data_IF_956591875905
#
_entry.id   IF_956591875905
#
_cell.length_a   1.000
_cell.length_b   1.000
_cell.length_c   1.000
_cell.angle_alpha   90.00
_cell.angle_beta   90.00
_cell.angle_gamma   90.00
#
_symmetry.space_group_name_H-M   'P 1'
#
loop_
_entity.id
_entity.type
_entity.pdbx_description
1 polymer ?
#
# COMPACT_ATOMS: atom_id res chain seq x y z
N UNK A 1 -0.36 -30.22 36.55
CA UNK A 1 0.46 -29.86 35.29
C UNK A 1 0.75 -27.82 35.01
N UNK A 2 0.80 -27.57 36.10
CA UNK A 2 1.11 -25.53 36.31
C UNK A 2 2.83 -25.38 36.08
N UNK A 3 3.66 -26.55 36.04
CA UNK A 3 5.01 -26.45 36.21
C UNK A 3 6.01 -25.85 35.24
N UNK A 4 5.72 -26.87 34.19
CA UNK A 4 6.84 -26.78 33.10
C UNK A 4 6.96 -25.49 32.11
N UNK A 5 5.32 -24.62 31.70
CA UNK A 5 5.45 -23.31 31.12
C UNK A 5 6.06 -22.58 31.67
N UNK A 6 5.95 -22.10 33.02
CA UNK A 6 6.42 -21.12 33.88
C UNK A 6 8.07 -20.98 34.21
N UNK A 7 9.04 -22.52 34.08
CA UNK A 7 10.07 -22.76 33.78
C UNK A 7 10.11 -22.67 32.80
N UNK A 8 10.22 -23.00 31.59
CA UNK A 8 10.23 -22.42 30.26
C UNK A 8 10.40 -20.74 29.99
N UNK A 9 9.37 -20.09 30.63
CA UNK A 9 9.44 -18.69 30.53
C UNK A 9 10.47 -17.96 31.27
N UNK A 10 10.32 -18.22 32.19
CA UNK A 10 11.78 -18.39 33.28
C UNK A 10 13.11 -18.45 32.84
N UNK A 11 13.23 -19.52 32.14
CA UNK A 11 14.57 -19.87 31.09
C UNK A 11 14.52 -18.70 29.94
N UNK A 12 13.89 -18.42 29.37
CA UNK A 12 13.44 -17.67 28.05
C UNK A 12 13.79 -16.41 28.96
N UNK A 13 13.17 -15.45 29.60
CA UNK A 13 13.77 -14.22 30.11
C UNK A 13 14.87 -14.17 30.59
N UNK A 14 15.54 -14.82 31.42
CA UNK A 14 16.80 -14.76 31.78
C UNK A 14 17.79 -15.19 31.17
N UNK A 15 17.66 -15.82 30.08
CA UNK A 15 18.79 -16.19 28.98
C UNK A 15 18.35 -15.34 28.13
N UNK A 16 17.16 -14.91 27.46
CA UNK A 16 17.60 -13.20 26.48
C UNK A 16 16.97 -12.47 26.58
N UNK A 17 16.88 -12.18 27.90
CA UNK A 17 16.77 -10.83 28.57
C UNK A 17 17.40 -10.22 29.98
N UNK A 18 18.29 -11.73 30.18
CA UNK A 18 18.92 -11.33 31.83
C UNK A 18 18.13 -11.86 32.40
N UNK A 19 16.93 -10.63 33.06
CA UNK A 19 15.83 -10.90 34.27
C UNK A 19 14.90 -10.44 33.59
N UNK A 20 13.14 -10.37 34.73
CA UNK A 20 12.44 -10.33 34.53
C UNK A 20 12.01 -8.40 33.88
N UNK A 21 12.91 -7.66 34.67
CA UNK A 21 12.98 -6.43 34.37
C UNK A 21 13.27 -5.81 33.22
N UNK A 22 14.17 -6.30 32.85
CA UNK A 22 14.62 -6.09 31.30
C UNK A 22 13.99 -6.18 30.35
N UNK A 23 13.54 -7.69 30.60
CA UNK A 23 12.09 -7.89 29.66
C UNK A 23 10.51 -7.24 29.96
N UNK A 24 9.74 -6.69 31.04
CA UNK A 24 9.06 -6.02 30.93
C UNK A 24 9.58 -4.46 30.60
N UNK A 25 10.48 -3.89 30.92
CA UNK A 25 10.86 -2.86 30.16
C UNK A 25 11.13 -2.84 28.66
N UNK A 26 11.70 -4.00 27.96
CA UNK A 26 11.58 -3.89 26.60
C UNK A 26 10.69 -4.02 26.11
N UNK A 27 9.50 -5.13 26.08
CA UNK A 27 7.98 -4.73 25.77
C UNK A 27 7.49 -3.96 26.23
N UNK A 28 7.58 -3.10 26.72
CA UNK A 28 6.90 -1.81 27.32
C UNK A 28 7.15 -1.08 25.90
N UNK A 29 8.44 -0.61 26.16
CA UNK A 29 8.69 0.40 25.19
C UNK A 29 8.60 -0.29 23.69
N UNK A 30 8.42 -1.31 23.25
CA UNK A 30 8.03 -1.84 21.88
C UNK A 30 6.55 -1.34 22.24
N UNK A 31 5.61 -2.02 22.88
CA UNK A 31 4.51 -1.64 22.61
C UNK A 31 4.04 -0.32 22.99
N UNK A 32 5.12 0.65 23.32
CA UNK A 32 4.42 2.00 23.46
C UNK A 32 4.52 2.61 21.83
N UNK A 33 6.44 2.25 21.56
CA UNK A 33 6.38 2.81 20.02
C UNK A 33 5.62 1.96 18.89
N UNK A 34 5.15 0.59 19.17
CA UNK A 34 3.99 0.27 18.08
C UNK A 34 2.69 1.36 18.94
N UNK A 35 2.23 1.71 19.64
CA UNK A 35 1.19 2.34 19.76
C UNK A 35 1.79 3.94 19.20
N UNK A 36 2.54 4.27 18.82
CA UNK A 36 3.36 5.72 18.30
C UNK A 36 3.45 5.24 17.34
N UNK A 37 3.68 4.51 16.59
CA UNK A 37 3.63 4.54 15.08
C UNK A 37 2.23 4.35 14.72
N UNK A 38 1.12 3.70 14.94
CA UNK A 38 -0.63 3.59 15.20
C UNK A 38 -1.03 4.68 15.01
N UNK A 39 -0.94 6.00 16.47
CA UNK A 39 -1.54 7.05 16.28
C UNK A 39 -0.53 8.55 16.31
N UNK A 40 0.47 8.27 15.75
CA UNK A 40 1.22 9.67 15.64
C UNK A 40 0.82 10.23 14.11
N UNK A 41 0.38 9.86 13.27
CA UNK A 41 -0.86 10.07 12.42
C UNK A 41 -1.93 9.87 11.88
N UNK A 42 -3.03 9.43 12.44
CA UNK A 42 -4.14 8.30 12.53
C UNK A 42 -4.86 8.50 10.99
N UNK A 43 -4.44 9.51 10.13
CA UNK A 43 -4.77 9.34 8.51
C UNK A 43 -3.50 8.84 7.66
N UNK A 44 -2.53 8.86 8.08
CA UNK A 44 -1.63 8.04 7.91
C UNK A 44 -1.75 6.48 7.90
N UNK A 45 -2.21 5.68 7.14
CA UNK A 45 -2.89 4.55 6.49
C UNK A 45 -1.11 3.34 6.49
N UNK A 46 -0.20 4.15 6.07
CA UNK A 46 1.15 3.75 5.65
C UNK A 46 1.64 3.27 6.73
N UNK A 47 1.80 3.98 8.15
CA UNK A 47 2.52 4.23 9.28
C UNK A 47 1.70 3.30 10.13
N UNK A 48 0.21 3.12 10.23
CA UNK A 48 -0.65 1.95 10.52
C UNK A 48 0.06 0.37 10.37
N UNK A 49 0.24 0.33 9.25
CA UNK A 49 0.05 -1.04 8.33
C UNK A 49 1.86 -1.07 8.52
N UNK A 50 2.69 -0.19 8.66
CA UNK A 50 4.13 -0.38 8.78
C UNK A 50 3.89 -0.88 10.59
N UNK A 51 3.13 -0.07 10.93
CA UNK A 51 3.49 -0.91 12.58
C UNK A 51 2.66 -2.33 12.36
N UNK A 52 1.77 -2.72 12.06
CA UNK A 52 1.28 -4.05 11.75
C UNK A 52 2.47 -4.94 11.46
N UNK A 53 3.04 -4.60 10.08
CA UNK A 53 4.36 -5.39 9.74
C UNK A 53 5.37 -5.93 10.70
N UNK A 54 5.28 -4.56 11.58
CA UNK A 54 6.50 -4.93 12.72
C UNK A 54 5.94 -5.84 13.82
N UNK A 55 4.82 -5.41 14.23
CA UNK A 55 4.73 -6.98 15.32
C UNK A 55 4.69 -8.22 14.48
N UNK A 56 4.12 -8.11 13.31
CA UNK A 56 4.28 -9.72 12.66
C UNK A 56 5.98 -9.88 12.95
N UNK A 57 7.37 -9.23 12.15
CA UNK A 57 8.09 -9.83 11.95
C UNK A 57 8.81 -9.60 13.36
N UNK A 58 8.35 -8.89 14.68
CA UNK A 58 8.69 -9.01 15.71
C UNK A 58 8.47 -10.60 16.30
N UNK A 59 7.04 -10.82 16.32
CA UNK A 59 6.72 -12.32 16.66
C UNK A 59 7.73 -13.44 16.07
N UNK A 60 8.02 -12.89 14.73
CA UNK A 60 9.15 -13.87 13.74
C UNK A 60 10.46 -14.13 14.82
N UNK A 61 10.91 -12.95 14.87
CA UNK A 61 12.12 -12.70 15.87
C UNK A 61 11.91 -13.31 16.99
N UNK A 62 11.28 -13.08 18.12
CA UNK A 62 11.15 -13.79 19.39
C UNK A 62 10.43 -15.52 19.35
N UNK A 63 9.93 -16.00 18.42
CA UNK A 63 9.85 -17.55 18.10
C UNK A 63 11.11 -17.93 17.45
N UNK A 64 11.93 -17.35 16.59
CA UNK A 64 13.48 -17.84 16.61
C UNK A 64 14.30 -17.45 17.80
N UNK A 65 14.17 -16.39 18.41
CA UNK A 65 15.28 -16.84 19.76
C UNK A 65 14.96 -17.98 20.56
N UNK A 66 13.59 -18.13 20.61
CA UNK A 66 13.09 -19.01 21.39
C UNK A 66 14.07 -20.22 21.32
N UNK A 67 13.38 -19.97 19.79
CA UNK A 67 14.05 -21.81 19.36
C UNK A 67 15.53 -21.92 19.29
N UNK A 68 15.97 -20.81 18.70
CA UNK A 68 17.76 -20.67 19.54
C UNK A 68 18.05 -20.99 20.67
N UNK A 69 17.35 -20.14 21.86
CA UNK A 69 18.11 -20.44 23.16
C UNK A 69 17.33 -22.52 24.02
N UNK A 70 16.39 -22.78 22.94
CA UNK A 70 16.07 -24.20 23.38
C UNK A 70 16.58 -25.75 22.76
N UNK A 71 17.53 -24.86 21.02
CA UNK A 71 17.99 -25.87 20.44
C UNK A 71 19.26 -25.70 20.63
N UNK A 72 19.66 -24.65 21.14
CA UNK A 72 21.74 -24.31 20.55
C UNK A 72 22.59 -25.70 21.05
N UNK A 73 23.38 -26.57 20.66
CA UNK A 73 23.99 -27.97 20.27
C UNK A 73 24.48 -28.04 21.68
N UNK A 74 25.00 -26.15 22.14
CA UNK A 74 26.07 -26.57 23.70
C UNK A 74 24.55 -26.89 25.20
N UNK A 75 23.38 -27.34 24.41
CA UNK A 75 22.56 -27.53 25.95
C UNK A 75 21.20 -28.25 25.51
N UNK A 76 21.74 -28.83 24.24
CA UNK A 76 20.67 -29.88 23.27
C UNK A 76 20.57 -30.97 24.73
N UNK A 77 21.44 -31.43 25.65
CA UNK A 77 20.84 -32.47 26.63
C UNK A 77 20.74 -32.11 27.69
N UNK A 78 20.26 -30.56 27.84
CA UNK A 78 19.05 -30.10 29.17
C UNK A 78 17.75 -30.02 28.64
N UNK A 79 17.38 -30.59 27.25
CA UNK A 79 16.24 -30.63 27.01
C UNK A 79 15.76 -31.77 26.45
N UNK A 80 16.45 -32.84 26.13
CA UNK A 80 16.55 -34.55 25.33
C UNK A 80 15.49 -35.45 25.93
N UNK A 81 14.81 -34.82 26.93
CA UNK A 81 13.67 -35.62 28.02
C UNK A 81 12.25 -35.08 27.50
N UNK A 82 12.12 -33.87 27.29
CA UNK A 82 10.55 -33.39 26.81
C UNK A 82 10.63 -31.78 26.60
N UNK A 83 9.79 -31.01 25.34
CA UNK A 83 9.05 -32.11 24.31
C UNK A 83 8.83 -30.48 23.09
N UNK A 84 9.18 -31.05 22.12
CA UNK A 84 9.09 -29.96 21.08
C UNK A 84 8.04 -28.97 21.23
N UNK A 85 6.50 -29.74 21.40
CA UNK A 85 5.61 -29.46 21.41
C UNK A 85 5.72 -27.92 22.75
N UNK A 86 6.40 -27.85 23.62
CA UNK A 86 6.21 -27.57 24.84
C UNK A 86 6.73 -25.93 24.31
N UNK A 87 8.13 -25.98 23.35
CA UNK A 87 8.77 -24.75 22.79
C UNK A 87 8.04 -23.74 21.82
N UNK A 88 7.33 -24.71 21.59
CA UNK A 88 5.76 -24.64 20.53
C UNK A 88 4.73 -23.72 20.89
N UNK A 89 4.67 -24.43 21.96
CA UNK A 89 3.22 -23.67 23.21
C UNK A 89 4.05 -22.31 23.56
N UNK A 90 5.48 -21.78 24.32
CA UNK A 90 6.03 -21.00 24.37
C UNK A 90 5.72 -19.97 23.03
N UNK A 91 6.31 -20.33 22.14
CA UNK A 91 6.31 -19.17 21.40
C UNK A 91 5.09 -18.75 20.59
N UNK A 92 3.82 -19.55 21.08
CA UNK A 92 2.28 -18.83 21.26
C UNK A 92 2.16 -17.96 22.28
N UNK A 93 2.37 -18.04 23.79
CA UNK A 93 2.19 -17.73 24.92
C UNK A 93 3.17 -16.18 24.84
N UNK A 94 4.36 -16.29 24.76
CA UNK A 94 4.96 -14.81 24.87
C UNK A 94 4.98 -14.03 23.46
N UNK A 95 3.89 -14.01 22.66
CA UNK A 95 3.60 -13.86 21.68
C UNK A 95 1.83 -13.41 21.87
N UNK A 96 1.45 -14.05 22.41
CA UNK A 96 -0.16 -13.48 22.38
C UNK A 96 -0.16 -11.49 22.70
N UNK A 97 0.94 -10.53 23.41
CA UNK A 97 0.07 -9.35 23.10
C UNK A 97 0.64 -8.86 22.10
N UNK A 98 1.34 -9.31 20.87
CA UNK A 98 1.39 -8.82 19.72
C UNK A 98 0.00 -9.30 18.97
N UNK A 99 -0.17 -10.65 19.47
CA UNK A 99 -1.54 -11.14 18.48
C UNK A 99 -2.44 -10.05 18.64
N UNK A 100 -2.84 -9.50 19.70
CA UNK A 100 -3.63 -8.56 20.26
C UNK A 100 -3.46 -7.16 19.81
N UNK A 101 -2.24 -6.71 19.89
CA UNK A 101 -1.84 -5.85 19.41
C UNK A 101 -2.14 -5.47 17.56
N UNK A 102 -2.03 -6.79 16.29
CA UNK A 102 -2.53 -7.03 15.40
C UNK A 102 -3.85 -6.98 15.33
N UNK A 103 -5.05 -7.46 16.00
CA UNK A 103 -6.05 -7.45 15.79
C UNK A 103 -6.68 -6.09 15.99
N UNK A 104 -6.10 -5.29 17.39
CA UNK A 104 -6.80 -3.86 17.40
C UNK A 104 -6.02 -2.87 16.02
N UNK A 105 -4.98 -3.39 15.57
CA UNK A 105 -4.42 -2.37 14.14
C UNK A 105 -5.86 -2.70 13.21
N UNK A 106 -5.80 -3.89 12.62
CA UNK A 106 -6.76 -4.47 11.52
C UNK A 106 -8.41 -3.68 11.62
N UNK A 107 -8.89 -3.12 12.86
CA UNK A 107 -9.87 -3.01 13.25
C UNK A 107 -9.91 -1.39 13.18
N UNK A 108 -8.81 -1.07 13.34
CA UNK A 108 -8.88 0.62 13.54
C UNK A 108 -8.38 0.87 12.01
N UNK A 109 -8.02 0.31 11.39
CA UNK A 109 -7.91 0.40 9.79
C UNK A 109 -9.01 0.07 9.06
N UNK A 110 -10.26 -0.22 9.86
CA UNK A 110 -11.74 -0.40 9.15
C UNK A 110 -11.74 -1.60 9.22
N UNK A 111 -11.08 -2.47 9.58
CA UNK A 111 -11.23 -4.18 9.68
C UNK A 111 -12.91 -4.44 10.15
N UNK A 112 -13.45 -5.36 9.83
CA UNK A 112 -15.22 -6.06 10.22
C UNK A 112 -14.12 -6.77 11.60
N UNK A 113 -14.85 -6.89 12.56
CA UNK A 113 -13.94 -7.56 14.03
C UNK A 113 -13.63 -8.82 13.74
N UNK A 114 -14.81 -9.49 13.17
CA UNK A 114 -14.34 -11.26 12.49
C UNK A 114 -13.23 -11.21 11.24
N UNK A 115 -13.00 -10.02 10.53
CA UNK A 115 -12.47 -10.07 9.58
C UNK A 115 -10.98 -10.13 10.27
N UNK A 116 -10.81 -8.60 10.77
CA UNK A 116 -9.41 -8.55 11.38
C UNK A 116 -9.28 -9.65 12.43
N UNK A 117 -9.68 -10.47 13.29
CA UNK A 117 -9.91 -11.78 13.79
C UNK A 117 -9.21 -13.07 12.81
N UNK A 118 -9.72 -12.98 12.03
CA UNK A 118 -9.16 -14.48 11.04
C UNK A 118 -7.86 -13.87 10.18
N UNK A 119 -7.36 -12.52 9.86
CA UNK A 119 -6.26 -11.92 9.42
C UNK A 119 -4.81 -12.16 10.75
N UNK A 120 -5.02 -11.48 11.48
CA UNK A 120 -4.59 -11.19 12.42
C UNK A 120 -4.30 -12.93 12.95
N UNK A 121 -5.03 -14.06 13.48
CA UNK A 121 -4.58 -15.38 13.37
C UNK A 121 -3.66 -16.13 12.36
N UNK A 122 -4.00 -15.72 10.74
CA UNK A 122 -3.55 -15.95 10.21
C UNK A 122 -1.81 -15.56 9.66
N UNK A 123 -1.87 -13.92 10.23
CA UNK A 123 -0.44 -13.42 10.49
C UNK A 123 0.24 -14.35 11.40
N UNK A 124 -0.41 -14.60 12.75
CA UNK A 124 0.26 -14.59 13.99
C UNK A 124 0.60 -16.36 13.85
N UNK A 125 0.01 -17.23 13.43
CA UNK A 125 0.32 -18.73 12.89
C UNK A 125 1.40 -18.48 11.77
N UNK A 126 1.67 -17.80 10.93
CA UNK A 126 2.86 -17.66 9.97
C UNK A 126 3.70 -16.89 10.61
N UNK A 127 3.53 -16.11 11.69
CA UNK A 127 4.96 -15.38 11.84
C UNK A 127 5.63 -16.35 13.10
N UNK A 128 5.02 -17.54 13.37
CA UNK A 128 5.35 -18.48 14.35
C UNK A 128 6.33 -19.07 13.86
N UNK A 129 5.19 -20.22 13.15
CA UNK A 129 5.56 -20.94 12.72
C UNK A 129 7.27 -20.70 11.11
N UNK A 130 7.39 -20.03 10.93
CA UNK A 130 8.14 -19.20 9.82
C UNK A 130 9.41 -18.92 10.78
N UNK A 131 9.28 -17.78 12.09
CA UNK A 131 10.46 -17.54 13.09
C UNK A 131 10.79 -19.48 13.92
N UNK A 132 10.19 -20.16 14.12
CA UNK A 132 10.93 -21.21 14.37
C UNK A 132 11.33 -22.58 13.72
N UNK A 133 10.74 -22.46 12.15
CA UNK A 133 11.56 -22.64 11.23
C UNK A 133 12.63 -22.38 10.65
N UNK A 134 13.03 -20.98 10.85
CA UNK A 134 14.31 -20.32 11.46
C UNK A 134 15.01 -20.57 11.78
N UNK A 135 14.60 -20.70 13.25
CA UNK A 135 15.40 -20.99 14.53
C UNK A 135 16.54 -22.06 14.24
N UNK A 136 15.46 -23.34 13.73
CA UNK A 136 16.17 -24.66 13.09
C UNK A 136 16.74 -24.58 12.72
N UNK A 137 16.50 -24.19 11.40
CA UNK A 137 17.17 -24.65 10.00
C UNK A 137 18.22 -23.82 9.52
N UNK A 138 17.77 -22.10 9.73
CA UNK A 138 18.59 -20.97 9.49
C UNK A 138 18.93 -20.35 10.05
N UNK A 139 19.66 -19.51 9.45
CA UNK A 139 19.87 -17.48 10.55
C UNK A 139 18.91 -16.78 10.65
N UNK A 140 19.05 -15.59 11.39
CA UNK A 140 17.78 -14.75 11.30
C UNK A 140 17.48 -14.04 10.13
N UNK A 141 18.58 -13.67 8.99
CA UNK A 141 18.78 -13.04 7.82
C UNK A 141 17.38 -13.05 7.04
N UNK A 142 16.94 -14.20 6.48
CA UNK A 142 15.67 -14.12 6.17
C UNK A 142 14.50 -13.56 6.34
N UNK A 143 14.39 -13.22 8.03
CA UNK A 143 13.59 -12.10 8.43
C UNK A 143 13.01 -10.89 8.00
N UNK A 144 15.04 -10.77 8.11
CA UNK A 144 15.10 -8.80 8.14
C UNK A 144 14.88 -9.11 6.56
N UNK A 145 15.46 -10.13 5.27
CA UNK A 145 14.77 -9.61 3.83
C UNK A 145 13.45 -9.70 3.50
N UNK A 146 12.73 -10.65 4.22
CA UNK A 146 11.29 -10.74 4.36
C UNK A 146 10.79 -9.46 4.86
N UNK A 147 10.97 -8.49 5.94
CA UNK A 147 10.89 -7.35 6.07
C UNK A 147 11.07 -6.08 4.89
N UNK A 148 12.40 -6.41 4.89
CA UNK A 148 12.73 -5.26 3.91
C UNK A 148 12.15 -5.47 2.46
N UNK A 149 11.80 -6.91 1.97
CA UNK A 149 10.80 -6.28 1.09
C UNK A 149 9.79 -6.17 1.14
N UNK A 150 8.63 -6.52 2.14
CA UNK A 150 7.04 -6.39 2.03
C UNK A 150 7.48 -4.88 2.48
N UNK A 151 8.61 -4.04 3.01
CA UNK A 151 8.52 -2.65 2.97
C UNK A 151 8.82 -1.80 1.91
N UNK A 152 9.56 -2.47 1.31
CA UNK A 152 10.08 -1.63 0.48
C UNK A 152 9.09 -1.64 -0.74
N UNK A 153 8.74 -3.35 -1.12
CA UNK A 153 8.07 -3.60 -2.64
C UNK A 153 6.71 -4.31 -2.46
N UNK A 154 6.37 -3.83 -1.43
CA UNK A 154 4.61 -4.58 -0.71
C UNK A 154 3.67 -3.73 -0.40
N UNK A 155 4.61 -2.77 -0.58
CA UNK A 155 3.96 -1.40 0.56
C UNK A 155 2.59 -1.19 -0.35
N UNK A 156 1.82 0.16 0.39
CA UNK A 156 0.34 0.45 -0.46
C UNK A 156 1.32 1.37 -1.52
N UNK A 157 2.63 1.83 -1.40
CA UNK A 157 3.14 1.52 -2.28
C UNK A 157 2.96 1.50 -3.82
N UNK A 158 3.07 0.50 -3.35
CA UNK A 158 3.49 -0.25 -4.92
C UNK A 158 2.30 -1.48 -5.20
N UNK A 159 0.93 -1.44 -4.77
CA UNK A 159 -0.29 -2.61 -4.67
C UNK A 159 -0.35 -2.22 -6.06
N UNK A 160 0.66 -3.07 -7.07
CA UNK A 160 0.06 -2.80 -8.26
C UNK A 160 0.08 -4.48 -9.06
N UNK A 161 -0.29 -5.10 -7.99
CA UNK A 161 -0.70 -6.81 -8.31
C UNK A 161 -1.92 -7.01 -7.39
N UNK A 162 -2.85 -7.88 -8.06
CA UNK A 162 -4.14 -8.18 -6.60
C UNK A 162 -3.65 -9.00 -5.38
N UNK A 163 -2.52 -10.00 -5.73
CA UNK A 163 -1.41 -10.41 -4.67
C UNK A 163 0.32 -10.62 -4.87
N UNK A 164 0.99 -10.23 -3.83
CA UNK A 164 2.22 -10.58 -4.07
C UNK A 164 2.82 -11.84 -3.33
N UNK A 165 3.75 -12.74 -3.87
CA UNK A 165 4.12 -14.12 -3.41
C UNK A 165 4.86 -13.31 -2.13
N UNK A 166 4.70 -14.12 -0.52
CA UNK A 166 5.20 -13.82 0.45
C UNK A 166 5.22 -12.62 1.10
N UNK A 167 4.06 -11.60 0.22
CA UNK A 167 3.34 -10.37 0.89
C UNK A 167 2.73 -11.15 2.48
N UNK A 168 2.96 -10.11 3.45
CA UNK A 168 1.78 -10.52 4.74
C UNK A 168 1.16 -9.21 4.72
N UNK A 169 1.16 -8.36 3.86
CA UNK A 169 0.27 -6.92 4.18
C UNK A 169 -0.57 -6.68 2.97
N UNK A 170 -0.13 -7.71 1.76
CA UNK A 170 -1.17 -7.47 0.80
C UNK A 170 -2.49 -7.70 0.79
N UNK A 171 -3.06 -8.12 2.06
CA UNK A 171 -4.44 -8.09 2.36
C UNK A 171 -4.83 -6.93 3.58
N UNK A 172 -4.81 -6.09 3.86
CA UNK A 172 -4.67 -4.96 4.49
C UNK A 172 -4.78 -3.79 3.36
N UNK A 173 -4.95 -3.83 1.88
CA UNK A 173 -4.94 -3.08 0.91
C UNK A 173 -7.01 -3.28 1.06
N UNK A 174 -7.71 -4.52 1.20
CA UNK A 174 -9.04 -4.06 0.92
C UNK A 174 -9.38 -4.93 2.54
N UNK A 175 -9.43 -4.53 3.59
CA UNK A 175 -10.35 -4.93 4.83
C UNK A 175 -11.09 -5.80 4.27
N UNK A 176 -12.54 -5.16 3.49
CA UNK A 176 -13.72 -5.29 3.69
C UNK A 176 -14.04 -6.50 2.89
N UNK A 177 -12.76 -6.92 2.01
CA UNK A 177 -13.16 -8.49 0.92
C UNK A 177 -12.23 -9.19 1.44
N UNK A 178 -12.31 -10.04 1.88
CA UNK A 178 -11.52 -11.67 1.96
C UNK A 178 -10.82 -11.78 0.56
N UNK A 179 -9.42 -11.34 0.74
CA UNK A 179 -8.87 -11.67 -0.04
C UNK A 179 -8.03 -13.57 0.11
N UNK A 180 -9.15 -14.12 -0.54
CA UNK A 180 -8.84 -15.55 -0.55
C UNK A 180 -7.54 -16.23 -1.00
N UNK A 181 -6.33 -15.94 -2.03
CA UNK A 181 -5.42 -15.92 -1.63
C UNK A 181 -4.63 -15.63 -1.39
N UNK A 182 -3.97 -14.76 -0.54
CA UNK A 182 -3.44 -13.96 0.38
C UNK A 182 -3.51 -14.63 0.98
N UNK A 183 -4.68 -15.04 1.73
CA UNK A 183 -5.11 -15.90 3.52
C UNK A 183 -4.46 -17.38 2.34
N UNK A 184 -4.72 -18.10 1.58
CA UNK A 184 -4.22 -19.38 1.03
C UNK A 184 -2.25 -19.01 0.71
N UNK A 185 -2.10 -18.20 0.59
CA UNK A 185 -0.46 -17.87 0.43
C UNK A 185 -0.39 -18.02 1.86
N UNK A 186 -0.31 -17.31 2.58
CA UNK A 186 0.16 -17.36 3.89
C UNK A 186 -0.27 -18.77 4.25
N UNK A 187 -1.51 -19.35 4.79
CA UNK A 187 -1.28 -20.80 5.24
C UNK A 187 -0.59 -21.54 4.54
N UNK A 188 -0.53 -21.82 3.28
CA UNK A 188 0.66 -22.58 2.67
C UNK A 188 2.26 -22.55 3.05
N UNK A 189 2.73 -20.98 3.49
CA UNK A 189 3.63 -20.93 4.17
C UNK A 189 3.69 -21.35 5.57
N UNK A 190 2.88 -21.24 6.37
CA UNK A 190 2.67 -21.83 7.68
C UNK A 190 2.15 -23.27 7.87
N UNK A 191 2.15 -23.89 6.93
CA UNK A 191 1.82 -25.37 6.99
C UNK A 191 3.04 -26.18 6.65
N UNK A 192 3.82 -25.24 5.11
CA UNK A 192 5.39 -25.61 4.89
C UNK A 192 6.25 -26.04 6.41
N UNK A 193 6.11 -24.48 6.62
CA UNK A 193 6.90 -24.34 7.62
C UNK A 193 6.72 -25.63 9.00
N UNK A 194 5.28 -25.51 9.25
CA UNK A 194 5.15 -26.77 10.23
C UNK A 194 5.54 -27.95 10.13
N UNK A 195 5.18 -28.27 8.70
CA UNK A 195 5.85 -30.08 8.19
C UNK A 195 6.94 -29.68 7.99
N UNK A 196 8.21 -29.00 7.77
CA UNK A 196 10.12 -28.95 8.06
C UNK A 196 9.95 -29.11 9.34
N UNK A 197 9.25 -28.28 9.94
CA UNK A 197 9.27 -28.51 11.72
C UNK A 197 9.05 -30.06 12.25
N UNK A 198 8.23 -30.29 11.66
CA UNK A 198 8.10 -32.08 11.97
C UNK A 198 8.93 -33.18 11.69
N UNK A 199 9.82 -32.86 10.40
CA UNK A 199 10.52 -33.41 10.10
C UNK A 199 11.50 -33.38 10.60
N UNK A 200 12.20 -32.18 11.02
CA UNK A 200 13.18 -31.90 11.91
C UNK A 200 13.32 -33.05 13.41
N UNK A 201 12.17 -33.01 13.96
CA UNK A 201 11.74 -33.78 15.63
C UNK A 201 11.68 -35.06 14.90
N UNK A 202 10.89 -35.56 13.83
CA UNK A 202 10.33 -37.09 13.93
C UNK A 202 11.03 -37.93 12.46
N UNK A 203 11.93 -37.00 11.96
CA UNK A 203 12.69 -37.76 11.04
C UNK A 203 12.19 -38.82 9.81
N UNK A 204 11.28 -38.53 10.18
CA UNK A 204 9.71 -39.78 9.25
C UNK A 204 10.10 -39.30 7.21
N UNK A 205 10.55 -40.18 6.89
CA UNK A 205 10.28 -39.98 4.91
C UNK A 205 9.31 -39.54 4.81
N UNK A 206 7.89 -40.18 5.16
CA UNK A 206 6.93 -39.99 4.65
C UNK A 206 6.30 -38.15 5.00
N UNK A 207 7.03 -37.84 5.63
CA UNK A 207 7.06 -36.30 5.77
C UNK A 207 7.48 -35.71 4.48
N UNK A 208 8.42 -36.04 3.43
CA UNK A 208 9.03 -35.67 2.65
C UNK A 208 7.48 -35.23 1.49
N UNK A 209 6.95 -36.54 1.38
CA UNK A 209 5.75 -36.19 0.46
C UNK A 209 4.55 -35.28 1.21
N UNK A 210 4.41 -34.81 2.37
CA UNK A 210 3.73 -33.62 2.94
C UNK A 210 3.89 -32.49 2.44
N UNK A 211 5.35 -32.43 2.37
CA UNK A 211 6.27 -31.19 1.64
C UNK A 211 5.30 -30.82 0.42
N UNK A 212 5.20 -31.31 -0.51
CA UNK A 212 3.73 -31.38 -1.97
C UNK A 212 2.49 -30.51 -1.33
N UNK A 213 2.29 -30.70 -0.16
CA UNK A 213 0.87 -30.23 0.05
C UNK A 213 0.97 -28.40 -0.18
N UNK A 214 1.88 -27.77 0.55
CA UNK A 214 1.82 -26.52 0.28
C UNK A 214 2.36 -25.88 -0.96
N UNK A 215 3.05 -26.77 -1.93
CA UNK A 215 3.27 -26.54 -3.48
C UNK A 215 2.11 -26.62 -4.09
N UNK A 216 1.04 -27.86 -3.66
CA UNK A 216 0.30 -27.82 -4.41
C UNK A 216 -1.35 -26.92 -4.05
N UNK A 217 -1.14 -26.61 -2.78
CA UNK A 217 -2.33 -25.38 -2.33
C UNK A 217 -1.79 -23.53 -3.43
N UNK A 218 -0.19 -23.43 -2.93
CA UNK A 218 -0.02 -22.38 -4.08
C UNK A 218 -0.30 -22.72 -5.45
N UNK A 219 0.03 -23.31 -5.64
CA UNK A 219 0.06 -23.89 -7.43
C UNK A 219 -1.76 -23.76 -7.61
N UNK A 220 -2.53 -24.19 -6.88
CA UNK A 220 -4.36 -24.25 -7.15
C UNK A 220 -4.64 -22.79 -6.68
N UNK A 221 -4.05 -22.15 -6.10
CA UNK A 221 -4.61 -20.48 -5.76
C UNK A 221 -3.71 -20.05 -6.75
N UNK A 222 -2.89 -19.59 -7.74
CA UNK A 222 -2.29 -19.16 -8.74
C UNK A 222 -3.01 -19.40 -9.75
N UNK A 223 -3.27 -20.93 -9.84
CA UNK A 223 -4.37 -21.24 -10.86
C UNK A 223 -5.80 -21.06 -10.93
N UNK A 224 -6.22 -20.61 -9.54
CA UNK A 224 -8.26 -20.27 -9.68
C UNK A 224 -7.92 -19.00 -9.33
N UNK A 225 -6.99 -18.18 -9.79
CA UNK A 225 -6.85 -16.72 -9.80
C UNK A 225 -6.77 -16.64 -11.52
N UNK A 226 -5.97 -17.33 -11.83
CA UNK A 226 -5.37 -17.22 -13.44
C UNK A 226 -6.80 -17.61 -14.34
N UNK A 227 -7.76 -18.15 -13.65
CA UNK A 227 -9.03 -19.16 -14.02
C UNK A 227 -10.04 -17.82 -14.01
N UNK A 228 -10.12 -17.16 -12.43
CA UNK A 228 -10.75 -15.87 -12.55
C UNK A 228 -10.98 -15.04 -13.40
N UNK A 229 -9.73 -14.65 -13.77
CA UNK A 229 -9.17 -13.75 -14.96
C UNK A 229 -9.22 -14.07 -15.80
N UNK A 230 -9.33 -15.31 -16.51
CA UNK A 230 -9.86 -15.13 -17.88
C UNK A 230 -11.48 -15.72 -18.34
N UNK A 231 -11.69 -16.09 -16.78
CA UNK A 231 -13.23 -15.75 -17.22
C UNK A 231 -14.04 -14.23 -17.19
N UNK A 232 -13.48 -13.53 -16.56
CA UNK A 232 -13.99 -11.55 -16.45
C UNK A 232 -13.09 -11.64 -18.13
N UNK A 233 -12.21 -12.16 -18.52
CA UNK A 233 -11.65 -11.89 -20.29
C UNK A 233 -12.84 -12.03 -21.09
N UNK A 234 -13.44 -13.04 -20.70
CA UNK A 234 -14.67 -14.01 -21.86
C UNK A 234 -15.90 -13.18 -21.35
N UNK A 235 -16.12 -12.31 -20.67
CA UNK A 235 -17.56 -11.74 -20.28
C UNK A 235 -17.49 -9.99 -21.37
N UNK A 236 -18.55 -10.34 -21.40
CA UNK A 236 -19.36 -9.38 -22.52
C UNK A 236 -19.11 -8.06 -21.49
N UNK A 237 -18.82 -6.32 -22.08
CA UNK A 237 -19.30 -5.51 -21.47
C UNK A 237 -20.73 -4.75 -21.39
N UNK A 238 -21.00 -4.26 -20.04
CA UNK A 238 -22.06 -3.77 -19.60
C UNK A 238 -21.86 -2.31 -19.66
N UNK A 239 -22.65 -1.81 -19.61
CA UNK A 239 -23.15 -0.19 -19.62
C UNK A 239 -23.35 0.69 -19.33
N UNK A 240 -22.84 1.74 -18.86
CA UNK A 240 -23.70 3.17 -18.00
C UNK A 240 -23.78 4.46 -18.71
N UNK A 241 -24.17 5.32 -18.57
CA UNK A 241 -24.31 6.77 -18.40
C UNK A 241 -23.95 7.59 -17.41
N UNK A 242 -22.90 8.63 -17.79
CA UNK A 242 -22.49 9.43 -16.46
C UNK A 242 -22.23 10.87 -17.56
N UNK A 243 -23.34 11.64 -17.33
CA UNK A 243 -22.96 13.11 -17.52
C UNK A 243 -22.85 13.13 -18.87
N UNK A 244 -23.05 12.21 -19.80
CA UNK A 244 -23.16 12.09 -21.17
C UNK A 244 -21.95 11.67 -22.12
N UNK A 245 -20.87 10.72 -20.55
CA UNK A 245 -19.92 9.75 -21.09
C UNK A 245 -20.23 8.27 -20.85
N UNK A 246 -20.54 7.77 -21.93
CA UNK A 246 -20.48 6.30 -22.17
C UNK A 246 -19.32 5.36 -21.34
N UNK A 247 -19.34 4.60 -20.17
CA UNK A 247 -19.03 4.26 -19.58
C UNK A 247 -19.21 2.62 -19.54
N UNK A 248 -18.32 1.50 -19.88
CA UNK A 248 -18.68 0.22 -20.20
C UNK A 248 -17.47 -0.40 -19.56
N UNK A 249 -17.89 -1.79 -18.51
CA UNK A 249 -17.59 -2.43 -17.19
C UNK A 249 -17.67 -4.07 -17.32
N UNK A 250 -16.63 -4.66 -16.70
CA UNK A 250 -16.55 -5.91 -16.56
C UNK A 250 -15.88 -6.45 -15.49
N UNK A 251 -16.32 -7.51 -14.87
CA UNK A 251 -15.81 -8.38 -14.10
C UNK A 251 -15.70 -7.29 -12.55
N UNK A 252 -16.40 -6.10 -12.77
CA UNK A 252 -16.61 -5.54 -11.37
C UNK A 252 -18.34 -5.62 -10.83
N UNK A 253 -18.58 -5.14 -9.13
CA UNK A 253 -20.00 -5.03 -8.78
C UNK A 253 -19.84 -3.61 -10.17
N UNK A 254 -21.74 -3.28 -10.36
CA UNK A 254 -22.09 -1.82 -11.06
C UNK A 254 -22.03 -1.36 -10.26
N UNK A 255 -21.89 -0.75 -8.70
CA UNK A 255 -22.15 0.15 -7.53
C UNK A 255 -20.24 0.48 -7.39
N UNK A 256 -19.16 -0.53 -7.89
CA UNK A 256 -18.12 -0.40 -7.29
C UNK A 256 -17.71 0.88 -9.32
N UNK A 257 -18.02 0.01 -10.22
CA UNK A 257 -17.65 0.51 -11.63
C UNK A 257 -18.24 1.95 -11.80
N UNK A 258 -19.74 1.92 -11.18
CA UNK A 258 -20.47 3.55 -11.21
C UNK A 258 -19.55 4.49 -10.87
N UNK A 259 -19.03 4.13 -9.20
CA UNK A 259 -18.44 5.29 -8.71
C UNK A 259 -16.85 5.88 -9.27
N UNK A 260 -16.19 4.87 -9.62
CA UNK A 260 -14.43 4.59 -10.06
C UNK A 260 -15.04 5.66 -11.34
N UNK A 261 -16.32 5.29 -12.32
CA UNK A 261 -16.59 6.00 -13.31
C UNK A 261 -16.89 7.72 -13.20
N UNK A 262 -17.91 7.78 -12.07
CA UNK A 262 -18.06 9.27 -11.45
C UNK A 262 -16.81 9.78 -11.26
N UNK A 263 -16.00 9.34 -10.70
CA UNK A 263 -14.55 9.81 -10.65
C UNK A 263 -14.10 10.02 -11.72
N UNK A 264 -13.85 9.69 -12.69
CA UNK A 264 -12.99 9.68 -13.64
C UNK A 264 -13.86 10.53 -14.56
N UNK A 265 -14.95 10.89 -14.61
CA UNK A 265 -15.09 11.83 -15.40
C UNK A 265 -15.54 12.94 -15.11
N UNK A 266 -15.72 13.20 -13.52
CA UNK A 266 -15.34 14.11 -13.43
C UNK A 266 -13.80 14.90 -13.33
N UNK A 267 -12.92 14.12 -13.18
CA UNK A 267 -11.76 14.22 -13.58
C UNK A 267 -11.28 15.06 -14.89
N UNK A 268 -11.66 14.24 -15.94
CA UNK A 268 -11.71 14.09 -17.26
C UNK A 268 -12.36 15.73 -17.48
N UNK A 269 -13.41 15.64 -17.14
CA UNK A 269 -13.87 17.25 -17.45
C UNK A 269 -13.30 18.35 -16.86
N UNK A 270 -12.86 18.43 -15.67
CA UNK A 270 -11.37 19.24 -15.12
C UNK A 270 -10.07 19.82 -16.00
N UNK A 271 -9.74 18.12 -16.62
CA UNK A 271 -8.16 18.47 -17.03
C UNK A 271 -8.98 18.79 -18.44
N UNK A 272 -9.87 18.38 -19.20
CA UNK A 272 -10.48 18.80 -20.52
C UNK A 272 -10.51 20.02 -20.26
N UNK A 273 -10.95 20.46 -19.55
CA UNK A 273 -11.33 22.34 -19.60
C UNK A 273 -10.13 23.12 -20.01
N UNK A 274 -9.07 22.58 -19.54
CA UNK A 274 -7.80 22.72 -19.38
C UNK A 274 -7.15 22.92 -20.75
N UNK A 275 -6.84 21.37 -20.91
CA UNK A 275 -6.43 20.96 -22.28
C UNK A 275 -7.24 21.44 -23.98
N UNK A 276 -8.50 22.10 -23.18
CA UNK A 276 -9.37 22.49 -24.69
C UNK A 276 -9.92 21.03 -25.62
N UNK A 277 -9.96 20.18 -24.79
CA UNK A 277 -10.59 18.69 -25.57
C UNK A 277 -12.09 19.04 -25.80
N UNK A 278 -12.81 18.92 -26.09
CA UNK A 278 -14.09 19.53 -27.00
C UNK A 278 -14.67 17.69 -26.60
N UNK A 279 -14.35 16.84 -26.85
CA UNK A 279 -15.08 15.85 -27.50
C UNK A 279 -15.04 14.57 -26.09
N UNK A 280 -15.65 14.00 -25.81
CA UNK A 280 -16.09 12.94 -24.93
C UNK A 280 -15.80 11.49 -25.30
N UNK A 281 -14.92 11.09 -24.51
CA UNK A 281 -13.93 9.55 -24.93
C UNK A 281 -15.41 8.62 -24.20
N UNK A 282 -15.07 7.42 -24.54
CA UNK A 282 -15.77 6.23 -24.34
C UNK A 282 -14.80 5.82 -23.17
N UNK A 283 -15.36 5.07 -21.64
CA UNK A 283 -14.65 5.18 -20.58
C UNK A 283 -14.45 3.33 -20.74
N UNK A 284 -13.69 2.69 -20.55
CA UNK A 284 -13.28 1.39 -20.13
C UNK A 284 -13.17 0.83 -19.02
N UNK A 285 -13.85 0.30 -18.23
CA UNK A 285 -13.26 -0.24 -16.72
C UNK A 285 -13.12 -1.79 -16.76
N UNK A 286 -12.13 -2.24 -16.41
CA UNK A 286 -11.73 -3.71 -16.45
C UNK A 286 -11.18 -4.06 -15.23
N UNK A 287 -11.39 -5.44 -14.25
CA UNK A 287 -10.94 -6.15 -13.53
C UNK A 287 -9.93 -7.05 -14.33
N UNK A 288 -8.63 -6.45 -13.84
CA UNK A 288 -7.14 -7.14 -14.16
C UNK A 288 -7.11 -8.06 -12.90
N UNK A 289 -7.30 -8.82 -12.48
CA UNK A 289 -6.74 -8.88 -10.90
C UNK A 289 -5.83 -10.60 -11.90
N UNK A 290 -4.46 -10.63 -11.24
CA UNK A 290 -4.02 -11.40 -11.19
C UNK A 290 -2.33 -11.80 -10.39
N UNK A 291 -1.98 -12.11 -9.73
CA UNK A 291 -0.69 -12.87 -9.41
C UNK A 291 0.17 -12.01 -9.85
N UNK A 292 1.38 -11.25 -9.23
CA UNK A 292 2.77 -10.26 -9.63
C UNK A 292 3.24 -11.62 -10.71
N UNK A 293 3.56 -13.01 -10.38
CA UNK A 293 4.06 -13.71 -11.07
C UNK A 293 3.75 -14.42 -12.40
N UNK A 294 2.33 -14.06 -12.67
CA UNK A 294 1.01 -14.40 -13.86
C UNK A 294 1.61 -13.29 -14.74
N UNK A 295 1.85 -12.21 -14.28
CA UNK A 295 1.85 -10.68 -14.62
C UNK A 295 3.38 -10.70 -15.61
N UNK A 296 4.19 -11.56 -14.73
CA UNK A 296 6.02 -11.82 -15.75
C UNK A 296 5.64 -12.43 -17.42
N UNK A 297 4.53 -13.33 -17.13
CA UNK A 297 4.23 -14.13 -18.64
C UNK A 297 3.39 -13.45 -19.39
N UNK A 298 2.42 -12.73 -19.17
CA UNK A 298 1.37 -11.60 -20.04
C UNK A 298 2.16 -10.22 -20.27
N UNK A 299 2.64 -9.80 -19.60
CA UNK A 299 2.85 -8.15 -19.50
C UNK A 299 1.86 -7.39 -18.30
N UNK A 300 2.39 -6.54 -17.53
CA UNK A 300 1.49 -6.26 -16.60
C UNK A 300 0.57 -4.82 -17.73
N UNK A 301 -0.65 -4.52 -17.48
CA UNK A 301 -1.14 -3.26 -18.21
C UNK A 301 -1.31 -2.17 -17.80
N UNK A 302 -1.13 -1.04 -17.63
CA UNK A 302 -1.45 0.17 -16.44
C UNK A 302 -2.65 -0.12 -16.55
N UNK A 303 -2.64 0.88 -14.98
CA UNK A 303 -3.76 1.04 -14.30
C UNK A 303 -5.01 1.91 -15.11
N UNK A 304 -4.14 2.82 -15.77
CA UNK A 304 -4.97 3.96 -16.45
C UNK A 304 -4.10 3.88 -17.75
N UNK A 305 -5.17 4.07 -19.13
CA UNK A 305 -4.71 4.51 -20.88
C UNK A 305 -5.67 5.50 -21.16
N UNK A 306 -5.41 6.83 -21.41
CA UNK A 306 -5.86 7.99 -22.34
C UNK A 306 -5.34 7.38 -23.70
N UNK A 307 -6.16 7.14 -24.27
CA UNK A 307 -6.60 7.72 -25.83
C UNK A 307 -7.52 8.49 -26.55
N UNK A 308 -7.26 9.02 -27.56
CA UNK A 308 -7.89 10.52 -28.04
C UNK A 308 -9.70 10.00 -27.85
N UNK A 309 -10.21 8.69 -28.34
CA UNK A 309 -11.39 8.48 -28.40
C UNK A 309 -12.21 7.72 -27.08
N UNK A 310 -10.79 7.15 -26.42
CA UNK A 310 -11.16 6.02 -25.28
C UNK A 310 -10.13 6.34 -23.95
N UNK A 311 -10.92 6.14 -22.95
CA UNK A 311 -10.10 5.93 -21.84
C UNK A 311 -10.23 4.75 -21.32
N UNK A 312 -8.91 4.07 -20.97
CA UNK A 312 -9.02 2.45 -20.19
C UNK A 312 -8.61 2.71 -18.77
N UNK A 313 -9.46 2.03 -18.02
CA UNK A 313 -9.01 1.71 -16.30
C UNK A 313 -9.07 0.33 -16.39
N UNK A 314 -7.56 -0.51 -16.06
CA UNK A 314 -7.33 -2.03 -15.22
C UNK A 314 -7.43 -1.70 -13.88
N UNK A 315 -7.89 -2.17 -13.26
CA UNK A 315 -7.96 -2.74 -11.77
C UNK A 315 -7.72 -3.75 -11.49
N UNK A 316 -6.49 -3.42 -10.93
CA UNK A 316 -4.86 -4.28 -11.00
C UNK A 316 -5.34 -5.04 -9.38
N UNK A 317 -5.65 -4.03 -8.57
CA UNK A 317 -5.97 -5.17 -7.57
C UNK A 317 -6.79 -4.24 -6.43
N UNK A 318 -7.48 -5.01 -5.29
CA UNK A 318 -8.48 -4.41 -4.36
C UNK A 318 -8.52 -3.17 -4.09
N UNK A 319 -7.21 -2.48 -3.73
CA UNK A 319 -6.76 -1.62 -3.38
C UNK A 319 -7.35 0.02 -3.70
N UNK A 320 -7.43 -0.54 -5.40
CA UNK A 320 -8.02 0.52 -6.53
C UNK A 320 -9.49 0.70 -6.10
N UNK A 321 -10.55 0.06 -5.39
CA UNK A 321 -11.41 -0.20 -4.93
C UNK A 321 -12.34 0.11 -3.66
N UNK A 322 -11.14 -0.25 -3.00
CA UNK A 322 -11.53 0.11 -1.39
C UNK A 322 -11.88 1.76 -0.83
N UNK A 323 -13.09 2.36 -1.51
CA UNK A 323 -13.22 3.09 -1.15
C UNK A 323 -13.40 3.69 0.53
N UNK A 324 -13.58 2.52 0.85
CA UNK A 324 -13.89 2.69 2.81
C UNK A 324 -12.38 3.10 3.15
N UNK A 325 -11.55 2.99 2.75
CA UNK A 325 -10.09 3.73 3.03
C UNK A 325 -9.54 4.92 2.07
N UNK A 326 -9.39 5.85 2.35
CA UNK A 326 -9.65 7.18 1.20
C UNK A 326 -8.09 7.18 0.91
N UNK A 327 -7.16 7.05 1.98
CA UNK A 327 -5.87 6.76 1.72
C UNK A 327 -5.12 5.71 0.77
N UNK A 328 -5.57 4.56 1.05
CA UNK A 328 -5.21 3.64 0.25
C UNK A 328 -6.25 3.82 -1.40
N UNK A 329 -7.33 4.18 -1.27
CA UNK A 329 -8.13 4.14 -2.54
C UNK A 329 -7.67 5.81 -3.30
N UNK A 330 -7.26 6.78 -2.77
CA UNK A 330 -6.90 7.78 -3.76
C UNK A 330 -5.16 8.02 -3.94
N UNK A 331 -4.48 7.24 -3.14
CA UNK A 331 -3.04 6.94 -3.51
C UNK A 331 -3.03 5.76 -4.59
N UNK A 332 -3.72 4.50 -5.03
CA UNK A 332 -3.94 3.65 -6.01
C UNK A 332 -4.07 3.69 -7.15
N UNK A 333 -5.62 4.87 -6.74
CA UNK A 333 -6.27 5.10 -7.87
C UNK A 333 -6.12 6.51 -8.42
N UNK A 334 -6.78 7.81 -7.83
CA UNK A 334 -6.98 8.41 -7.71
C UNK A 334 -5.79 9.43 -8.51
N UNK A 335 -4.85 9.01 -7.26
CA UNK A 335 -3.55 10.03 -7.57
C UNK A 335 -2.72 9.33 -9.65
N UNK A 336 -3.44 7.76 -9.83
CA UNK A 336 -2.45 7.51 -11.13
C UNK A 336 -3.41 7.61 -12.15
N UNK A 337 -4.90 8.22 -11.82
CA UNK A 337 -5.82 8.53 -12.69
C UNK A 337 -5.78 9.94 -12.99
N UNK A 338 -5.60 10.63 -12.06
CA UNK A 338 -5.40 12.45 -12.30
C UNK A 338 -3.83 12.34 -12.73
N UNK A 339 -3.05 11.47 -12.44
CA UNK A 339 -1.71 11.29 -12.89
C UNK A 339 -1.52 11.79 -14.56
N UNK A 340 -1.26 12.75 -14.80
CA UNK A 340 -1.17 13.68 -16.08
C UNK A 340 -0.52 12.47 -16.84
N UNK A 341 0.79 12.19 -16.75
CA UNK A 341 1.92 11.39 -17.38
C UNK A 341 0.79 10.10 -17.96
N UNK A 342 -0.35 9.84 -17.50
CA UNK A 342 -1.17 9.02 -18.75
C UNK A 342 -2.02 9.38 -19.51
N UNK A 343 -2.28 10.54 -19.32
CA UNK A 343 -3.27 11.28 -20.01
C UNK A 343 -2.30 11.50 -21.71
N UNK A 344 -3.63 11.31 -22.84
CA UNK A 344 -3.04 11.57 -24.27
C UNK A 344 -3.11 13.35 -24.45
N UNK A 345 -2.02 13.47 -25.39
CA UNK A 345 -1.53 15.47 -25.17
C UNK A 345 -0.64 16.18 -24.77
N UNK A 346 -0.36 15.36 -23.06
CA UNK A 346 0.38 15.84 -22.13
C UNK A 346 1.73 16.36 -22.94
N UNK A 347 2.10 17.43 -22.86
CA UNK A 347 3.43 18.27 -23.22
C UNK A 347 4.62 17.01 -22.85
N UNK A 348 5.40 17.14 -23.61
CA UNK A 348 6.84 16.15 -23.15
C UNK A 348 7.65 17.10 -22.09
N UNK A 349 7.16 18.34 -22.43
CA UNK A 349 7.86 19.60 -21.48
C UNK A 349 7.30 19.32 -19.98
N UNK A 350 8.25 19.60 -19.31
CA UNK A 350 8.77 19.63 -17.52
C UNK A 350 8.16 20.94 -17.22
N UNK A 351 7.44 21.76 -17.58
CA UNK A 351 6.88 23.07 -17.33
C UNK A 351 5.26 22.48 -17.26
N UNK A 352 4.87 22.04 -18.39
CA UNK A 352 3.96 21.58 -18.79
C UNK A 352 2.94 20.89 -17.55
N UNK A 353 4.04 19.34 -17.52
CA UNK A 353 3.66 18.50 -16.66
C UNK A 353 3.62 18.90 -15.41
N UNK A 354 4.77 19.89 -15.37
CA UNK A 354 4.48 20.39 -13.17
C UNK A 354 3.54 21.13 -13.16
N UNK A 355 2.96 21.98 -14.08
CA UNK A 355 1.89 22.50 -14.25
C UNK A 355 0.39 21.61 -13.79
N UNK A 356 0.25 21.01 -14.34
CA UNK A 356 -1.24 20.02 -14.66
C UNK A 356 -0.67 18.94 -13.24
N UNK A 357 0.09 18.67 -13.02
CA UNK A 357 0.42 17.97 -12.10
C UNK A 357 -0.04 18.69 -10.52
N UNK A 358 0.54 19.92 -10.29
CA UNK A 358 0.38 20.90 -9.60
C UNK A 358 -1.21 21.23 -9.05
N UNK A 359 -1.84 21.20 -10.03
CA UNK A 359 -3.34 21.03 -9.73
C UNK A 359 -4.43 19.49 -9.30
N UNK A 360 -3.55 18.43 -9.39
CA UNK A 360 -4.35 17.03 -8.59
C UNK A 360 -4.97 17.09 -7.66
N UNK A 361 -4.43 17.52 -6.56
CA UNK A 361 -5.06 17.73 -5.08
C UNK A 361 -6.50 18.82 -5.35
N UNK A 362 -5.90 19.64 -5.98
CA UNK A 362 -7.48 20.55 -6.43
C UNK A 362 -8.36 19.88 -6.77
N UNK A 363 -8.27 19.42 -7.99
CA UNK A 363 -9.04 18.64 -8.78
C UNK A 363 -10.22 17.26 -8.28
N UNK A 364 -9.14 16.88 -7.14
CA UNK A 364 -9.31 15.41 -6.30
C UNK A 364 -10.21 16.42 -5.13
N UNK A 365 -10.48 17.43 -4.85
CA UNK A 365 -10.87 18.03 -3.83
C UNK A 365 -12.50 18.43 -4.61
N UNK A 366 -12.69 18.99 -5.42
CA UNK A 366 -13.68 19.02 -6.50
C UNK A 366 -14.12 18.08 -6.61
N UNK A 367 -13.88 17.23 -7.26
CA UNK A 367 -14.13 15.98 -8.02
C UNK A 367 -14.99 15.33 -6.36
N UNK A 368 -14.46 15.16 -5.71
CA UNK A 368 -15.09 14.70 -3.62
C UNK A 368 -16.29 15.82 -3.54
N UNK A 369 -16.45 17.05 -3.44
CA UNK A 369 -17.19 17.67 -3.41
C UNK A 369 -18.17 17.72 -4.60
N UNK A 370 -17.90 17.49 -5.58
CA UNK A 370 -18.90 16.88 -6.09
C UNK A 370 -20.19 15.94 -6.48
N UNK A 371 -19.06 14.76 -5.98
CA UNK A 371 -19.91 13.81 -5.46
C UNK A 371 -20.25 13.38 -4.01
N UNK A 372 -20.45 14.80 -3.28
CA UNK A 372 -20.80 14.76 -2.06
C UNK A 372 -20.07 13.70 -1.37
N UNK A 373 -18.74 13.30 -1.69
CA UNK A 373 -17.98 12.25 -0.81
C UNK A 373 -16.73 12.70 -0.18
N UNK A 374 -17.55 13.24 0.85
CA UNK A 374 -16.75 13.86 2.10
C UNK A 374 -15.86 13.16 2.62
N UNK A 375 -15.10 11.93 2.31
CA UNK A 375 -14.17 11.63 2.63
C UNK A 375 -12.74 11.80 1.79
N UNK A 376 -13.18 11.44 0.44
CA UNK A 376 -12.52 12.31 -0.70
C UNK A 376 -12.18 13.76 -0.30
N UNK A 377 -12.81 14.18 -0.33
CA UNK A 377 -12.77 15.48 -0.15
C UNK A 377 -12.03 16.02 1.18
N UNK A 378 -12.35 15.44 1.81
CA UNK A 378 -11.41 15.77 3.24
C UNK A 378 -9.74 15.40 3.14
N UNK A 379 -9.72 13.52 2.50
CA UNK A 379 -8.24 13.73 2.19
C UNK A 379 -7.72 14.48 1.44
N UNK A 380 -8.21 15.27 0.23
CA UNK A 380 -8.04 16.21 -0.69
C UNK A 380 -7.36 18.08 -0.35
N UNK A 381 -8.27 18.57 0.71
CA UNK A 381 -8.34 19.29 2.15
C UNK A 381 -7.22 19.48 2.38
N UNK A 382 -7.16 18.03 3.33
CA UNK A 382 -5.86 17.80 4.37
C UNK A 382 -4.41 18.26 3.80
N UNK A 383 -4.48 17.15 2.06
CA UNK A 383 -2.77 17.62 2.02
C UNK A 383 -3.13 19.18 0.72
N UNK A 384 -3.99 19.47 0.42
CA UNK A 384 -3.99 21.51 0.05
C UNK A 384 -3.22 21.81 1.55
N UNK A 385 -4.00 21.92 2.65
CA UNK A 385 -4.13 22.30 3.72
C UNK A 385 -2.35 22.44 3.99
N UNK A 386 -2.06 21.37 3.70
CA UNK A 386 -0.42 20.36 3.93
C UNK A 386 0.30 21.33 3.32
N UNK A 387 -0.31 21.45 1.77
CA UNK A 387 1.00 21.96 0.72
C UNK A 387 0.85 23.32 0.94
N UNK A 388 -0.25 23.92 1.64
CA UNK A 388 -0.11 26.03 1.93
C UNK A 388 0.47 26.48 3.25
N UNK A 389 0.23 25.59 4.80
CA UNK A 389 0.72 25.56 5.92
C UNK A 389 2.27 25.17 6.35
N UNK A 390 2.91 24.30 5.32
CA UNK A 390 4.20 23.46 5.31
C UNK A 390 4.96 24.31 4.54
N UNK A 391 4.75 24.85 3.51
CA UNK A 391 5.71 25.57 3.07
C UNK A 391 6.68 24.39 2.22
N UNK A 392 6.44 23.42 1.53
CA UNK A 392 7.24 22.18 1.33
C UNK A 392 7.82 22.97 0.34
N UNK A 393 9.42 22.88 1.05
CA UNK A 393 10.21 23.93 0.66
C UNK A 393 10.28 24.16 -0.28
N UNK A 394 10.04 24.99 -1.02
CA UNK A 394 9.76 25.21 -2.26
C UNK A 394 11.28 25.06 -2.94
N UNK A 395 11.93 24.65 -3.95
CA UNK A 395 13.07 24.42 -4.27
C UNK A 395 12.88 24.54 -6.27
N UNK A 396 14.53 24.55 -6.90
CA UNK A 396 14.03 24.53 -8.11
C UNK A 396 13.59 23.10 -8.55
N UNK A 397 13.58 22.13 -8.15
CA UNK A 397 12.87 21.03 -8.89
C UNK A 397 11.01 21.37 -9.22
N UNK A 398 10.45 21.76 -7.49
CA UNK A 398 8.76 21.54 -7.74
C UNK A 398 8.68 22.97 -7.70
N UNK A 399 9.07 24.17 -8.04
CA UNK A 399 8.57 25.10 -8.00
C UNK A 399 6.99 25.50 -8.65
N UNK A 400 6.91 25.17 -9.71
CA UNK A 400 6.15 25.14 -11.08
C UNK A 400 4.86 24.11 -10.35
N UNK A 401 4.97 22.89 -9.66
CA UNK A 401 4.46 22.73 -9.18
C UNK A 401 3.34 23.37 -8.19
N UNK A 402 4.18 23.75 -7.23
CA UNK A 402 3.64 24.51 -5.93
C UNK A 402 2.73 25.72 -6.95
N UNK A 403 3.50 26.44 -7.86
CA UNK A 403 2.88 27.61 -8.30
C UNK A 403 1.29 27.66 -9.11
N UNK A 404 1.34 26.18 -9.80
CA UNK A 404 0.84 26.08 -10.17
C UNK A 404 -1.43 25.31 -9.45
N UNK A 405 -0.81 24.66 -8.19
CA UNK A 405 -1.90 24.63 -7.13
C UNK A 405 -2.37 25.25 -6.76
N UNK A 406 -1.64 26.90 -6.56
CA UNK A 406 -1.68 28.19 -5.98
C UNK A 406 -3.25 28.72 -6.73
N UNK A 407 -2.53 28.79 -7.89
CA UNK A 407 -3.38 29.76 -8.49
C UNK A 407 -4.34 29.33 -9.25
N UNK A 408 -4.64 27.68 -9.87
CA UNK A 408 -5.71 26.92 -9.81
C UNK A 408 -6.74 27.23 -9.25
N UNK A 409 -6.38 27.36 -7.69
CA UNK A 409 -7.81 27.52 -6.38
C UNK A 409 -7.96 28.63 -6.49
N UNK A 410 -6.97 29.63 -6.71
CA UNK A 410 -7.54 31.44 -6.37
C UNK A 410 -8.42 31.39 -8.14
N UNK A 411 -7.85 31.22 -8.95
CA UNK A 411 -8.16 31.40 -10.28
C UNK A 411 -7.90 30.56 -11.69
N UNK A 412 -8.61 29.51 -12.05
CA UNK A 412 -9.13 28.49 -13.03
C UNK A 412 -8.50 28.77 -14.48
N UNK A 413 -9.06 30.26 -14.53
CA UNK A 413 -9.43 30.47 -16.08
C UNK A 413 -7.83 31.24 -15.94
N UNK A 414 -7.25 32.03 -15.55
CA UNK A 414 -5.97 32.59 -15.36
C UNK A 414 -5.06 31.15 -15.40
N UNK A 415 -5.15 29.85 -14.51
CA UNK A 415 -4.57 28.56 -14.67
C UNK A 415 -4.37 28.31 -16.01
N UNK A 416 -5.63 28.51 -16.49
CA UNK A 416 -5.69 27.77 -17.86
C UNK A 416 -4.79 28.49 -19.29
N UNK A 417 -4.73 29.66 -19.17
CA UNK A 417 -4.10 31.13 -19.75
C UNK A 417 -2.28 30.93 -19.36
N UNK A 418 -1.96 30.39 -18.32
CA UNK A 418 -0.57 30.15 -17.98
C UNK A 418 -0.28 28.80 -18.90
N UNK A 419 -1.26 28.13 -18.37
CA UNK A 419 -1.00 26.44 -19.01
C UNK A 419 -0.52 26.70 -20.94
N UNK A 420 -1.42 27.00 -21.20
CA UNK A 420 -1.65 27.44 -22.32
C UNK A 420 -0.52 28.29 -23.19
N UNK A 421 -0.21 28.94 -22.34
CA UNK A 421 1.19 30.04 -23.29
C UNK A 421 2.53 29.22 -22.45
N UNK A 422 2.40 28.68 -21.80
CA UNK A 422 4.17 28.17 -21.05
C UNK A 422 4.44 26.62 -22.19
N UNK A 423 3.41 26.37 -23.53
CA UNK A 423 3.74 25.56 -24.43
C UNK A 423 5.04 25.56 -24.59
N UNK A 424 5.99 26.82 -25.39
CA UNK A 424 7.10 27.18 -25.63
C UNK A 424 8.08 27.25 -24.53
N UNK A 425 8.13 27.09 -22.91
CA UNK A 425 9.14 27.03 -22.09
C UNK A 425 10.01 26.12 -21.85
N UNK A 426 10.92 26.42 -21.94
CA UNK A 426 12.30 25.39 -21.75
C UNK A 426 12.86 25.04 -20.33
N UNK A 427 12.68 26.17 -19.89
CA UNK A 427 14.23 26.77 -18.52
C UNK A 427 13.10 27.55 -17.80
N UNK A 428 14.09 27.48 -16.15
CA UNK A 428 13.18 28.37 -15.27
C UNK A 428 12.98 30.01 -15.53
N UNK A 429 14.57 30.36 -16.24
CA UNK A 429 14.18 31.68 -16.75
C UNK A 429 13.08 32.22 -17.30
N UNK A 430 12.38 31.39 -18.41
CA UNK A 430 11.43 31.78 -19.59
C UNK A 430 10.04 31.86 -18.70
N UNK A 431 9.88 30.56 -17.46
CA UNK A 431 8.99 30.52 -16.94
C UNK A 431 8.59 31.69 -15.82
N UNK A 432 10.04 32.24 -15.70
CA UNK A 432 9.78 33.48 -14.65
C UNK A 432 9.43 34.62 -15.48
N UNK A 433 10.08 34.77 -16.46
CA UNK A 433 9.56 36.17 -17.13
C UNK A 433 8.38 35.70 -17.80
N UNK A 434 8.01 34.51 -18.32
CA UNK A 434 6.72 34.77 -18.57
C UNK A 434 5.58 35.16 -17.48
N UNK A 435 5.99 34.24 -15.91
CA UNK A 435 4.75 35.21 -14.90
C UNK A 435 5.22 36.86 -14.66
N UNK A 436 6.29 37.27 -15.01
CA UNK A 436 6.82 38.74 -14.72
C UNK A 436 5.78 38.93 -16.14
N UNK A 437 5.99 38.95 -17.26
CA UNK A 437 5.54 39.50 -18.29
C UNK A 437 4.11 39.67 -18.43
N UNK A 438 3.54 38.52 -18.39
CA UNK A 438 2.05 37.86 -19.04
C UNK A 438 1.34 38.08 -17.76
N UNK A 439 1.75 37.64 -16.54
CA UNK A 439 1.04 37.09 -15.71
C UNK A 439 1.44 38.21 -14.13
N UNK A 440 1.66 39.54 -14.40
CA UNK A 440 2.06 40.36 -13.29
C UNK A 440 1.67 40.04 -12.01
N UNK A 441 -0.09 39.94 -12.00
CA UNK A 441 -0.63 39.71 -11.09
C UNK A 441 -0.33 38.70 -9.92
N UNK A 442 -0.42 37.84 -10.85
CA UNK A 442 0.15 36.04 -9.93
C UNK A 442 2.07 36.44 -9.30
N UNK A 443 2.92 36.75 -10.50
CA UNK A 443 4.41 36.55 -10.17
C UNK A 443 4.41 38.23 -8.98
N UNK A 444 3.23 38.70 -8.62
CA UNK A 444 3.20 39.63 -7.34
C UNK A 444 2.17 39.31 -6.36
N UNK A 445 1.82 37.84 -6.18
CA UNK A 445 1.07 37.75 -5.51
C UNK A 445 2.04 36.79 -4.88
N UNK A 446 1.69 37.33 -2.91
CA UNK A 446 2.65 37.29 -1.37
C UNK A 446 3.24 35.70 -2.16
N UNK A 447 2.21 34.83 -2.35
CA UNK A 447 2.70 33.41 -1.75
C UNK A 447 3.22 32.57 -3.21
N UNK A 448 2.62 33.36 -4.21
CA UNK A 448 3.32 32.83 -5.50
C UNK A 448 4.80 33.57 -5.78
N UNK A 449 5.06 34.57 -5.32
CA UNK A 449 6.43 35.16 -4.62
C UNK A 449 7.37 34.49 -3.85
N UNK A 450 6.69 34.17 -2.91
CA UNK A 450 7.26 33.56 -1.55
C UNK A 450 7.98 32.30 -2.34
N UNK A 451 7.27 31.29 -3.18
CA UNK A 451 7.43 29.84 -3.92
C UNK A 451 8.24 29.81 -4.45
N UNK A 452 8.43 31.44 -5.41
CA UNK A 452 9.52 31.56 -6.69
C UNK A 452 11.21 31.76 -5.42
N UNK A 453 10.63 32.62 -4.70
CA UNK A 453 11.87 33.21 -3.79
C UNK A 453 12.77 32.48 -3.08
N UNK A 454 11.81 31.55 -2.72
CA UNK A 454 12.54 30.34 -1.70
C UNK A 454 12.85 29.38 -2.82
N UNK A 455 12.53 28.85 -3.70
CA UNK A 455 13.33 28.42 -4.33
C UNK A 455 14.56 28.26 -4.89
N UNK A 456 15.15 29.66 -5.51
CA UNK A 456 15.99 30.06 -5.85
C UNK A 456 16.94 30.89 -4.78
N UNK A 457 16.73 30.93 -3.56
CA UNK A 457 17.57 30.94 -2.87
C UNK A 457 18.88 30.85 -1.99
N UNK A 458 19.89 31.85 -2.70
CA UNK A 458 21.42 31.79 -2.57
C UNK A 458 21.89 30.97 -4.12
N UNK A 459 21.02 31.62 -4.91
CA UNK A 459 21.98 31.31 -6.14
C UNK A 459 21.26 32.38 -7.40
N UNK A 460 22.50 33.14 -7.92
CA UNK A 460 21.65 33.96 -8.95
C UNK A 460 21.13 33.54 -9.72
N UNK A 461 20.42 34.03 -10.70
CA UNK A 461 19.31 33.40 -11.68
C UNK A 461 20.40 33.38 -12.92
N UNK A 462 20.86 32.35 -13.43
CA UNK A 462 21.16 31.63 -14.36
C UNK A 462 20.14 30.58 -15.29
#
# INVERSE_FOLDING_TARGET
>A
MNNTYFKLVKIFVNEGYKNIKNYVIFHTILILFLLFLQFFDIHDVKTQMFANLFAVIFIMINSYYSCKIFFSDKRSWLVLFSKSKEVIILCFLINIPYFLFINLQLVMLGAKAYIAIMYGLFQYLFSISFGIFLGVYFNIIPIFILAIINFIFFNVYNATSYNNVLSVNTFLYNLDVLNYSSILSILCISIFSFLCITFYFFKEKKFLYLLLIPVFINVFSIGYEYLSYMKVKKESYKSFNIDGYMCYYKGLKEKDAKLLGEILVYSLEEYDKILDVSEKRKIYIEKAYLNDVLWISKSKPKSFLSDKDKVTINVLSDAMINFNNIDIFSKNYVEDVIDVDNYINVPKNRYQRHLLQGISSAIGRNVGTRLKYNKLKNYYDYYLNFFYNTKYRPNRFNYVYNVAGYIYIKNPDEFKRLYLESYKINNDKEFIELLKNKFNNLYYDKDVNYIITEAFRGKKHE
#
